data_IF_148995897816
#
_entry.id   IF_148995897816
#
_cell.length_a   1.000
_cell.length_b   1.000
_cell.length_c   1.000
_cell.angle_alpha   90.00
_cell.angle_beta   90.00
_cell.angle_gamma   90.00
#
_symmetry.space_group_name_H-M   'P 1'
#
loop_
_entity.id
_entity.type
_entity.pdbx_description
1 polymer ?
#
# COMPACT_ATOMS: atom_id res chain seq x y z
N UNK A 1 6.74 25.45 -12.50
CA UNK A 1 6.13 24.54 -11.46
C UNK A 1 4.50 25.04 -11.99
N UNK A 2 3.92 23.38 -12.33
CA UNK A 2 2.54 23.74 -13.08
C UNK A 2 1.69 24.05 -12.05
N UNK A 3 1.03 25.39 -11.77
CA UNK A 3 -0.15 25.27 -10.32
C UNK A 3 -0.72 23.90 -10.57
N UNK A 4 -1.68 23.44 -9.78
CA UNK A 4 -2.67 22.74 -9.98
C UNK A 4 -4.10 22.69 -10.63
N UNK A 5 -4.09 22.19 -11.61
CA UNK A 5 -5.40 22.55 -12.16
C UNK A 5 -6.66 22.89 -11.16
N UNK A 6 -7.93 23.92 -11.66
CA UNK A 6 -8.76 24.08 -10.77
C UNK A 6 -9.76 23.02 -10.79
N UNK A 7 -9.82 21.69 -11.78
CA UNK A 7 -10.21 20.81 -11.56
C UNK A 7 -10.05 19.62 -10.91
N UNK A 8 -8.79 19.59 -10.70
CA UNK A 8 -7.98 18.70 -9.42
C UNK A 8 -8.47 18.80 -7.88
N UNK A 9 -9.30 19.24 -7.70
CA UNK A 9 -9.97 19.07 -6.15
C UNK A 9 -9.10 19.05 -4.94
N UNK A 10 -7.53 19.98 -5.92
CA UNK A 10 -6.16 19.89 -4.35
C UNK A 10 -6.90 21.36 -4.08
N UNK A 11 -6.58 21.50 -2.99
CA UNK A 11 -6.63 23.20 -2.19
C UNK A 11 -5.45 23.90 -2.53
N UNK A 12 -5.86 25.32 -3.00
CA UNK A 12 -4.90 26.30 -3.50
C UNK A 12 -4.34 27.26 -2.45
N UNK A 13 -5.69 27.11 -1.37
CA UNK A 13 -5.11 27.66 -0.35
C UNK A 13 -5.72 26.93 1.18
N UNK A 14 -5.39 27.38 2.12
CA UNK A 14 -6.04 26.82 3.60
C UNK A 14 -6.69 28.24 4.64
N UNK A 15 -8.13 27.80 4.42
CA UNK A 15 -8.52 29.29 5.30
C UNK A 15 -8.95 28.44 6.53
N UNK A 16 -8.78 27.70 6.95
CA UNK A 16 -8.85 27.10 8.66
C UNK A 16 -7.68 25.96 8.88
N UNK A 17 -7.75 26.09 9.66
CA UNK A 17 -6.65 24.87 10.76
C UNK A 17 -7.32 23.29 10.47
N UNK A 18 -8.68 23.32 10.11
CA UNK A 18 -9.02 21.98 10.20
C UNK A 18 -8.84 21.64 8.42
N UNK A 19 -8.93 22.89 7.40
CA UNK A 19 -8.39 22.51 6.52
C UNK A 19 -7.13 21.89 6.29
N UNK A 20 -5.54 22.74 7.05
CA UNK A 20 -4.58 22.29 7.04
C UNK A 20 -4.37 20.42 7.43
N UNK A 21 -4.95 20.85 8.79
CA UNK A 21 -5.37 19.36 9.10
C UNK A 21 -5.94 18.24 8.20
N UNK A 22 -6.69 18.08 7.53
CA UNK A 22 -7.14 16.98 6.50
C UNK A 22 -6.30 17.04 5.47
N UNK A 23 -5.47 18.03 4.98
CA UNK A 23 -4.51 18.07 3.75
C UNK A 23 -3.07 16.87 4.10
N UNK A 24 -2.65 17.63 5.38
CA UNK A 24 -1.73 17.16 6.01
C UNK A 24 -1.70 15.96 6.39
N UNK A 25 -2.97 15.25 6.70
CA UNK A 25 -3.34 13.92 7.33
C UNK A 25 -3.92 12.86 5.98
N UNK A 26 -3.73 13.29 4.87
CA UNK A 26 -4.05 12.97 3.52
C UNK A 26 -2.79 12.76 2.65
N UNK A 27 -1.97 13.79 3.08
CA UNK A 27 -0.56 13.35 2.39
C UNK A 27 0.57 12.26 3.20
N UNK A 28 0.60 12.49 4.85
CA UNK A 28 0.77 11.26 5.70
C UNK A 28 0.73 9.93 5.28
N UNK A 29 -0.77 9.95 5.14
CA UNK A 29 -1.96 8.92 4.69
C UNK A 29 -1.50 8.20 3.75
N UNK A 30 -1.31 8.91 2.48
CA UNK A 30 -0.72 8.52 1.26
C UNK A 30 0.35 7.89 0.85
N UNK A 31 1.59 7.96 1.71
CA UNK A 31 2.66 8.27 1.69
C UNK A 31 3.21 6.69 2.36
N UNK A 32 2.00 6.70 3.81
CA UNK A 32 2.57 5.46 4.60
C UNK A 32 1.55 4.05 4.07
N UNK A 33 0.13 4.45 4.70
CA UNK A 33 -1.18 3.25 4.78
C UNK A 33 -1.19 3.21 3.40
N UNK A 34 -1.47 4.22 2.75
CA UNK A 34 -2.38 3.60 1.55
C UNK A 34 -0.91 2.69 0.22
N UNK A 35 0.16 3.44 0.47
CA UNK A 35 1.13 2.78 0.02
C UNK A 35 1.25 1.25 0.15
N UNK A 36 1.60 1.07 1.41
CA UNK A 36 1.76 -0.15 2.22
C UNK A 36 0.58 -1.39 1.97
N UNK A 37 -0.73 -0.34 2.05
CA UNK A 37 -1.97 -1.07 1.73
C UNK A 37 -2.15 -2.10 0.31
N UNK A 38 -1.54 -1.18 -0.72
CA UNK A 38 -1.67 -1.55 -2.19
C UNK A 38 -0.17 -2.24 -2.93
N UNK A 39 1.50 -2.01 -1.92
CA UNK A 39 2.30 -2.25 -2.30
C UNK A 39 2.95 -3.90 -1.91
N UNK A 40 2.34 -3.80 -0.50
CA UNK A 40 2.92 -5.08 0.16
C UNK A 40 2.61 -6.19 0.08
N UNK A 41 1.57 -6.73 -0.03
CA UNK A 41 0.77 -7.81 -0.77
C UNK A 41 1.00 -7.86 -1.94
N UNK A 42 1.32 -7.59 -3.15
CA UNK A 42 1.76 -7.63 -4.44
C UNK A 42 2.29 -8.61 -4.89
N UNK A 43 3.32 -9.42 -3.68
CA UNK A 43 3.90 -10.45 -4.65
C UNK A 43 2.83 -11.91 -3.44
N UNK A 44 2.03 -11.62 -2.21
CA UNK A 44 1.51 -12.43 -1.78
C UNK A 44 0.27 -12.94 -2.77
N UNK A 45 -0.78 -11.91 -3.69
CA UNK A 45 -1.15 -12.31 -4.69
C UNK A 45 -0.98 -12.61 -5.88
N UNK A 46 -0.10 -11.93 -6.29
CA UNK A 46 0.75 -12.06 -7.55
C UNK A 46 1.33 -12.94 -8.06
N UNK A 47 2.48 -13.58 -6.87
CA UNK A 47 3.02 -14.81 -7.26
C UNK A 47 2.53 -15.92 -7.17
N UNK A 48 1.30 -16.21 -7.71
CA UNK A 48 0.25 -17.22 -8.55
C UNK A 48 0.08 -16.46 -9.85
N UNK A 49 0.56 -16.40 -10.89
CA UNK A 49 0.02 -15.62 -11.95
C UNK A 49 -1.18 -16.24 -12.48
N UNK A 50 -1.93 -17.46 -12.51
CA UNK A 50 -3.72 -17.01 -13.15
C UNK A 50 -4.02 -16.41 -12.03
N UNK A 51 -3.62 -15.71 -10.98
CA UNK A 51 -4.84 -15.18 -10.23
C UNK A 51 -4.49 -13.64 -10.33
N UNK A 52 -3.36 -13.16 -10.73
CA UNK A 52 -2.84 -12.09 -11.23
C UNK A 52 -2.32 -11.75 -12.39
N UNK A 53 -2.59 -12.07 -14.05
CA UNK A 53 -2.11 -12.25 -14.68
C UNK A 53 -2.28 -10.61 -15.58
N UNK A 54 -0.68 -10.59 -15.43
CA UNK A 54 0.11 -9.28 -15.92
C UNK A 54 -0.22 -8.72 -17.37
N UNK A 55 -0.58 -9.58 -17.96
CA UNK A 55 -0.88 -9.91 -19.65
C UNK A 55 -1.74 -10.57 -20.30
N UNK A 56 -2.17 -10.72 -21.09
CA UNK A 56 -3.51 -11.49 -21.83
C UNK A 56 -2.73 -11.65 -23.43
N UNK A 57 -2.96 -12.45 -23.85
CA UNK A 57 -2.33 -12.79 -25.32
C UNK A 57 -3.14 -13.33 -26.61
N UNK A 58 -4.33 -12.91 -25.91
CA UNK A 58 -6.00 -13.67 -27.03
C UNK A 58 -6.85 -12.45 -26.27
N UNK A 59 -7.96 -11.95 -27.29
CA UNK A 59 -9.23 -11.16 -26.85
C UNK A 59 -10.04 -12.67 -26.01
N UNK A 60 -10.66 -11.17 -25.39
CA UNK A 60 -12.06 -11.79 -24.33
C UNK A 60 -12.50 -12.79 -25.49
N UNK A 61 -13.37 -13.71 -24.71
CA UNK A 61 -14.52 -14.42 -25.58
C UNK A 61 -15.49 -13.89 -25.87
N UNK A 62 -15.92 -14.11 -26.97
CA UNK A 62 -17.84 -13.15 -27.88
C UNK A 62 -18.52 -14.10 -27.14
N UNK A 63 -18.28 -15.45 -27.14
CA UNK A 63 -19.55 -16.48 -27.07
C UNK A 63 -19.25 -17.47 -25.90
N UNK A 64 -20.29 -17.49 -25.12
CA UNK A 64 -19.84 -18.68 -24.12
C UNK A 64 -20.36 -20.29 -24.02
N UNK A 65 -19.33 -21.22 -23.57
CA UNK A 65 -19.37 -22.40 -23.45
C UNK A 65 -18.10 -22.52 -24.95
N UNK A 66 -17.21 -21.82 -25.02
CA UNK A 66 -16.13 -22.16 -25.84
C UNK A 66 -14.55 -21.89 -25.00
N UNK A 67 -14.83 -21.65 -24.26
CA UNK A 67 -13.68 -21.08 -23.34
C UNK A 67 -13.44 -23.03 -22.77
N UNK A 68 -11.99 -23.36 -23.27
CA UNK A 68 -11.05 -24.72 -22.70
C UNK A 68 -9.57 -24.62 -21.70
N UNK A 69 -9.49 -25.65 -21.42
CA UNK A 69 -8.25 -25.26 -20.52
C UNK A 69 -6.88 -24.80 -21.36
N UNK A 70 -6.88 -24.79 -22.48
CA UNK A 70 -5.93 -25.04 -23.30
C UNK A 70 -6.15 -23.56 -23.57
N UNK A 71 -6.85 -23.25 -24.16
CA UNK A 71 -7.56 -21.91 -24.96
C UNK A 71 -7.00 -20.79 -23.24
N UNK A 72 -7.04 -21.28 -22.17
CA UNK A 72 -6.68 -20.68 -21.03
C UNK A 72 -5.10 -20.77 -21.08
N UNK A 73 -4.42 -21.56 -21.40
CA UNK A 73 -2.76 -21.41 -21.04
C UNK A 73 -2.54 -20.50 -22.10
N UNK A 74 -3.07 -20.86 -23.75
CA UNK A 74 -2.47 -19.94 -24.30
C UNK A 74 -3.11 -18.55 -24.29
N UNK A 75 -3.97 -17.68 -23.59
CA UNK A 75 -4.50 -16.68 -23.14
C UNK A 75 -3.51 -16.17 -22.14
N UNK A 76 -3.30 -16.83 -21.28
CA UNK A 76 -2.12 -16.83 -19.94
C UNK A 76 -0.71 -15.88 -20.57
N UNK A 77 -0.10 -15.18 -19.84
CA UNK A 77 1.29 -14.88 -20.39
C UNK A 77 2.01 -16.26 -20.47
N UNK A 78 2.97 -15.77 -21.28
CA UNK A 78 3.68 -16.73 -21.57
C UNK A 78 5.07 -17.02 -19.90
N UNK A 79 5.97 -17.63 -19.91
CA UNK A 79 6.98 -17.90 -18.96
C UNK A 79 7.94 -16.51 -18.80
N UNK A 80 8.04 -16.34 -19.95
CA UNK A 80 9.65 -14.75 -19.92
C UNK A 80 8.33 -13.92 -18.74
N UNK A 81 7.62 -13.51 -19.66
CA UNK A 81 6.54 -12.58 -19.10
C UNK A 81 6.32 -12.99 -17.50
N UNK A 82 5.57 -14.04 -17.37
CA UNK A 82 5.46 -14.12 -15.65
C UNK A 82 6.09 -14.04 -15.06
N UNK A 83 7.36 -15.06 -15.11
CA UNK A 83 9.13 -14.65 -14.50
C UNK A 83 9.37 -13.49 -14.15
N UNK A 84 9.56 -12.69 -14.94
CA UNK A 84 9.84 -11.09 -15.60
C UNK A 84 8.55 -10.22 -14.17
N UNK A 85 8.07 -10.54 -14.35
CA UNK A 85 6.65 -10.19 -13.59
C UNK A 85 6.74 -10.47 -11.76
N UNK A 86 6.43 -11.60 -11.61
CA UNK A 86 6.54 -12.63 -10.25
C UNK A 86 8.18 -11.82 -9.59
N UNK A 87 9.38 -11.50 -11.01
CA UNK A 87 10.49 -10.90 -9.82
C UNK A 87 10.36 -9.45 -9.49
N UNK A 88 9.42 -8.60 -10.23
CA UNK A 88 9.19 -7.48 -10.14
C UNK A 88 8.29 -7.37 -9.07
N UNK A 89 7.25 -8.19 -8.36
CA UNK A 89 6.40 -7.82 -7.45
C UNK A 89 7.15 -8.38 -6.05
N UNK A 90 8.27 -9.36 -6.51
CA UNK A 90 9.22 -9.39 -5.42
C UNK A 90 9.87 -8.97 -4.69
N UNK A 91 10.29 -7.81 -5.65
CA UNK A 91 10.90 -6.96 -5.60
C UNK A 91 10.65 -5.96 -4.49
N UNK A 92 9.28 -5.50 -5.18
CA UNK A 92 8.16 -4.17 -4.73
C UNK A 92 7.57 -4.59 -3.41
N UNK A 93 7.03 -5.69 -3.12
CA UNK A 93 6.72 -5.84 -1.85
C UNK A 93 8.03 -6.88 -0.70
N UNK A 94 9.30 -6.63 -0.72
CA UNK A 94 10.21 -6.76 0.11
C UNK A 94 10.35 -5.23 1.27
N UNK A 95 10.68 -5.96 2.43
CA UNK A 95 10.61 -4.95 3.42
C UNK A 95 12.05 -3.91 3.13
N UNK A 96 11.92 -2.71 3.61
CA UNK A 96 13.02 -1.84 2.99
C UNK A 96 14.11 -2.12 4.04
N UNK A 97 14.83 -1.93 3.66
CA UNK A 97 17.20 -2.22 4.15
C UNK A 97 16.40 -1.18 5.42
N UNK A 98 16.01 -0.06 5.54
CA UNK A 98 15.87 1.29 6.25
C UNK A 98 14.35 0.88 6.83
N UNK A 99 13.88 0.92 7.02
CA UNK A 99 12.40 0.22 7.51
C UNK A 99 12.45 0.94 8.83
N UNK A 100 11.26 1.74 8.80
CA UNK A 100 10.78 2.54 9.92
C UNK A 100 9.62 2.44 10.15
N UNK A 101 8.98 1.55 11.19
CA UNK A 101 7.34 1.92 10.90
C UNK A 101 6.72 3.21 11.58
N UNK A 102 5.26 3.36 11.14
CA UNK A 102 4.98 4.19 11.08
C UNK A 102 4.73 4.75 12.58
N UNK A 103 5.23 6.11 12.70
CA UNK A 103 5.48 7.41 13.73
C UNK A 103 6.89 6.84 14.53
N UNK A 104 7.43 5.99 14.17
CA UNK A 104 9.19 5.68 14.74
C UNK A 104 9.84 7.00 13.49
N UNK A 105 10.41 7.92 13.99
CA UNK A 105 10.91 8.91 13.84
C UNK A 105 12.58 9.60 14.52
N UNK A 106 13.46 8.71 14.06
CA UNK A 106 14.78 8.70 14.55
C UNK A 106 15.82 9.61 14.32
N UNK A 107 15.05 10.70 13.22
CA UNK A 107 15.30 12.16 13.16
C UNK A 107 14.76 13.12 14.21
N UNK A 108 15.59 13.87 15.20
CA UNK A 108 14.94 14.65 15.96
C UNK A 108 14.86 16.04 15.42
N UNK A 109 13.58 16.12 14.54
CA UNK A 109 13.75 17.48 13.69
C UNK A 109 12.51 18.27 15.18
N UNK A 110 11.66 18.18 15.20
CA UNK A 110 10.74 18.65 16.70
C UNK A 110 11.56 18.71 17.79
N UNK A 111 11.48 20.34 18.30
CA UNK A 111 12.10 20.35 19.51
C UNK A 111 11.01 20.98 20.63
N UNK A 112 11.01 21.02 21.87
CA UNK A 112 9.98 20.98 22.85
C UNK A 112 9.20 20.07 23.10
N UNK A 113 8.49 20.06 24.48
CA UNK A 113 7.77 19.20 25.27
C UNK A 113 6.14 18.76 24.25
N UNK A 114 5.58 19.83 23.36
CA UNK A 114 4.48 19.79 23.04
C UNK A 114 4.43 18.69 22.02
N UNK A 115 5.25 18.92 20.88
CA UNK A 115 5.36 18.00 19.86
C UNK A 115 5.76 16.58 20.08
N UNK A 116 6.45 16.47 21.28
CA UNK A 116 6.74 15.20 21.81
C UNK A 116 5.61 14.25 22.76
N UNK A 117 4.71 15.07 23.27
CA UNK A 117 3.45 14.68 23.72
C UNK A 117 2.80 13.96 22.78
N UNK A 118 2.65 14.74 21.85
CA UNK A 118 1.66 14.35 21.00
C UNK A 118 2.32 13.18 20.19
N UNK A 119 3.67 12.90 19.70
CA UNK A 119 4.15 11.85 19.05
C UNK A 119 3.70 10.74 20.27
N UNK A 120 4.00 10.67 20.69
CA UNK A 120 3.95 9.97 21.91
C UNK A 120 2.30 9.38 21.72
N UNK A 121 1.27 10.01 22.10
CA UNK A 121 -0.26 9.88 21.85
C UNK A 121 -0.38 9.22 20.34
N UNK A 122 0.44 9.67 19.63
CA UNK A 122 0.09 8.90 18.05
C UNK A 122 0.50 7.58 18.43
N UNK A 123 1.73 7.19 18.76
CA UNK A 123 2.35 5.89 19.26
C UNK A 123 1.44 5.15 20.11
N UNK A 124 1.30 5.31 21.00
CA UNK A 124 -0.06 5.05 21.94
C UNK A 124 -1.08 4.54 21.10
N UNK A 125 -1.86 5.20 20.04
CA UNK A 125 -3.02 4.75 19.39
C UNK A 125 -2.45 2.95 18.28
N UNK A 126 -1.08 3.86 17.45
CA UNK A 126 -0.72 2.91 16.94
C UNK A 126 -1.04 1.42 17.38
N UNK A 127 0.01 1.40 18.85
CA UNK A 127 0.14 0.47 19.58
C UNK A 127 -1.43 -0.48 19.85
N UNK A 128 -2.42 0.49 19.81
CA UNK A 128 -3.70 0.08 20.12
C UNK A 128 -4.42 -0.29 18.75
N UNK A 129 -4.19 -0.16 18.07
CA UNK A 129 -4.16 0.08 16.91
C UNK A 129 -3.74 -1.40 16.26
N UNK A 130 -2.73 -1.68 16.16
CA UNK A 130 -1.99 -2.94 16.02
C UNK A 130 -2.59 -4.11 17.12
N UNK A 131 -2.85 -3.96 17.99
CA UNK A 131 -3.44 -4.95 19.00
C UNK A 131 -5.07 -5.73 18.51
N UNK A 132 -5.69 -4.30 18.37
CA UNK A 132 -7.10 -4.99 17.57
C UNK A 132 -6.80 -5.37 16.19
N UNK A 133 -5.64 -5.52 15.58
CA UNK A 133 -5.86 -5.76 13.63
C UNK A 133 -5.27 -7.15 14.66
N UNK A 134 -3.65 -7.58 15.49
CA UNK A 134 -3.61 -8.74 16.03
C UNK A 134 -4.53 -9.69 16.31
N UNK A 135 -5.78 -9.26 17.26
CA UNK A 135 -6.45 -9.89 17.68
C UNK A 135 -7.97 -10.70 16.49
N UNK A 136 -7.74 -9.66 16.07
CA UNK A 136 -9.19 -9.60 14.73
C UNK A 136 -8.46 -10.92 13.60
N UNK A 137 -6.74 -11.15 12.97
CA UNK A 137 -6.72 -11.39 12.37
C UNK A 137 -5.80 -12.75 13.41
N UNK A 138 -6.47 -13.40 14.31
CA UNK A 138 -6.31 -15.08 15.24
C UNK A 138 -7.30 -15.66 14.51
N UNK A 139 -8.22 -14.56 14.30
CA UNK A 139 -9.64 -15.21 14.19
C UNK A 139 -10.04 -15.81 12.67
N UNK A 140 -9.21 -15.23 11.39
CA UNK A 140 -8.96 -15.43 10.26
C UNK A 140 -8.46 -16.41 9.77
N UNK A 141 -8.74 -17.69 8.45
CA UNK A 141 -7.98 -18.06 7.79
C UNK A 141 -7.10 -17.37 7.11
N UNK A 142 -7.21 -16.09 6.66
CA UNK A 142 -6.16 -15.50 5.59
C UNK A 142 -6.22 -14.46 6.29
N UNK A 143 -5.21 -13.87 7.62
CA UNK A 143 -4.86 -12.86 7.87
C UNK A 143 -4.74 -11.96 7.27
N UNK A 144 -5.26 -10.48 6.93
CA UNK A 144 -5.14 -9.07 6.22
C UNK A 144 -4.27 -8.30 7.21
N UNK A 145 -2.15 -8.47 6.94
CA UNK A 145 -1.44 -7.59 7.65
C UNK A 145 -0.84 -6.53 7.02
N UNK A 146 -1.29 -6.21 5.91
CA UNK A 146 -0.36 -4.91 5.55
C UNK A 146 -1.02 -3.21 6.24
N UNK A 147 -1.64 -3.61 7.16
CA UNK A 147 -1.90 -2.39 7.60
C UNK A 147 -1.36 -2.46 9.10
N UNK A 148 -1.04 -3.19 9.44
CA UNK A 148 -0.59 -3.55 10.99
C UNK A 148 0.59 -2.17 10.68
N UNK A 149 0.27 -1.51 12.03
CA UNK A 149 1.32 -0.38 11.84
C UNK A 149 3.06 -0.79 12.24
N UNK A 150 3.16 -2.04 12.05
CA UNK A 150 4.22 -2.85 12.39
C UNK A 150 4.55 -2.95 10.87
N UNK A 151 4.15 -2.94 10.28
CA UNK A 151 4.67 -3.53 8.59
C UNK A 151 4.44 -2.03 7.68
N UNK A 152 3.71 -0.99 8.37
CA UNK A 152 3.34 0.58 7.31
C UNK A 152 5.33 0.94 8.08
N UNK A 153 5.71 1.66 6.30
CA UNK A 153 6.91 2.63 6.65
C UNK A 153 6.37 4.16 6.59
N UNK A 154 7.02 5.01 7.22
CA UNK A 154 6.47 6.53 7.29
C UNK A 154 6.27 6.96 6.01
N UNK A 155 7.23 6.26 4.60
CA UNK A 155 7.59 6.87 3.19
C UNK A 155 7.31 6.07 2.50
N UNK A 156 7.05 6.34 1.31
CA UNK A 156 7.24 5.29 0.17
C UNK A 156 9.01 5.07 -0.16
N UNK A 157 9.17 4.10 -0.30
CA UNK A 157 11.04 4.25 0.17
C UNK A 157 11.48 2.84 -0.74
N UNK A 158 10.34 2.49 -1.76
CA UNK A 158 10.79 1.15 -2.52
C UNK A 158 10.24 1.61 -3.89
#
# INVERSE_FOLDING_TARGET
MLFPSPFSGIPQSFNTVTDLIKFVTMVIFTASAQHASVNSGQFDFGGWMPNFPSALRKPPPKEKGQTTEDTIMETLPDKGTTVNIMSILKLLSKDSSDHYPLGKFPEQWFVGDVPHKFMKHFNKDLEKLKHHIEKRNAELELPYIFLNPTNVDNSIAI
#
